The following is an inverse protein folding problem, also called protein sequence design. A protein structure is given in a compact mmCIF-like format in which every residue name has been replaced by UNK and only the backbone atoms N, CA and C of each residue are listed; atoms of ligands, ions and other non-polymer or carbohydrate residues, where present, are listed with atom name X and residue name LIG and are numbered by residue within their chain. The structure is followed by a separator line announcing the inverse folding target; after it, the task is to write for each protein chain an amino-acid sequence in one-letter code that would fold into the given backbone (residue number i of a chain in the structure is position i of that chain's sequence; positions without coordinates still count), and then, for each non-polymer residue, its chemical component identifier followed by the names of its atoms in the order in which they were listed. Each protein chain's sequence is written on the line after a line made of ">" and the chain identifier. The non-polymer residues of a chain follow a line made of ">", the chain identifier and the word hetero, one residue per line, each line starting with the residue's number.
data_IF_365937521924
#
_entry.id   IF_365937521924
#
_cell.length_a   1.000
_cell.length_b   1.000
_cell.length_c   1.000
_cell.angle_alpha   90.00
_cell.angle_beta   90.00
_cell.angle_gamma   90.00
#
_symmetry.space_group_name_H-M   'P 1'
#
loop_
_entity.id
_entity.type
_entity.pdbx_description
1 polymer ?
#
# COMPACT_ATOMS: atom_id res chain seq x y z
N UNK A 1 17.19 -41.02 -13.85
CA UNK A 1 16.69 -40.90 -12.33
C UNK A 1 18.72 -41.22 -12.06
N UNK A 2 19.30 -41.45 -12.25
CA UNK A 2 20.99 -41.39 -12.17
C UNK A 2 21.82 -40.07 -12.00
N UNK A 3 21.34 -39.90 -12.87
CA UNK A 3 22.45 -37.78 -13.08
C UNK A 3 22.01 -37.00 -11.84
N UNK A 4 20.46 -36.99 -11.81
CA UNK A 4 19.49 -35.90 -10.68
C UNK A 4 20.14 -36.28 -9.17
N UNK A 5 20.61 -37.55 -8.94
CA UNK A 5 20.91 -38.56 -7.64
C UNK A 5 22.52 -38.06 -7.58
N UNK A 6 23.10 -38.13 -8.40
CA UNK A 6 24.37 -38.19 -8.49
C UNK A 6 24.87 -36.64 -8.56
N UNK A 7 24.38 -35.45 -8.96
CA UNK A 7 24.55 -34.28 -8.65
C UNK A 7 23.98 -34.05 -7.40
N UNK A 8 22.84 -34.27 -6.98
CA UNK A 8 21.82 -33.95 -5.67
C UNK A 8 23.32 -34.24 -4.64
N UNK A 9 23.75 -35.60 -4.78
CA UNK A 9 25.17 -35.99 -3.74
C UNK A 9 26.49 -35.39 -4.10
N UNK A 10 26.64 -35.02 -4.82
CA UNK A 10 28.02 -34.70 -5.23
C UNK A 10 27.76 -33.12 -4.47
N UNK A 11 26.69 -32.46 -4.27
CA UNK A 11 26.59 -31.23 -4.12
C UNK A 11 25.92 -31.60 -2.37
N UNK A 12 25.96 -33.00 -1.64
CA UNK A 12 26.24 -32.77 -0.48
C UNK A 12 27.42 -33.06 -0.10
N UNK A 13 28.27 -33.67 -0.98
CA UNK A 13 29.92 -34.37 -0.83
C UNK A 13 30.98 -33.67 -0.29
N UNK A 14 30.93 -31.83 -1.08
CA UNK A 14 31.53 -30.58 -0.85
C UNK A 14 32.92 -30.77 -1.26
N UNK A 15 33.50 -32.38 -2.59
CA UNK A 15 34.42 -32.28 -2.70
C UNK A 15 35.17 -31.85 -4.00
N UNK A 16 34.58 -31.05 -5.10
CA UNK A 16 34.89 -30.25 -6.09
C UNK A 16 33.93 -29.43 -6.19
N UNK A 17 33.85 -28.18 -5.88
CA UNK A 17 32.64 -27.20 -6.01
C UNK A 17 32.86 -26.93 -7.94
N UNK A 18 33.87 -26.66 -8.42
CA UNK A 18 33.88 -27.12 -9.76
C UNK A 18 33.07 -28.07 -10.43
N UNK A 19 33.45 -29.09 -10.61
CA UNK A 19 33.13 -30.22 -11.30
C UNK A 19 31.53 -29.86 -11.14
N UNK A 20 31.02 -30.09 -9.72
CA UNK A 20 29.55 -29.73 -9.34
C UNK A 20 29.00 -28.30 -9.75
N UNK A 21 29.74 -27.44 -10.27
CA UNK A 21 29.20 -26.29 -10.72
C UNK A 21 28.85 -26.25 -12.47
N UNK A 22 29.71 -26.98 -13.20
CA UNK A 22 29.30 -27.27 -14.52
C UNK A 22 28.20 -28.20 -14.56
N UNK A 23 28.48 -29.02 -14.09
CA UNK A 23 27.12 -30.45 -14.04
C UNK A 23 25.97 -29.28 -13.49
N UNK A 24 25.48 -28.92 -12.47
CA UNK A 24 24.78 -27.61 -11.82
C UNK A 24 23.91 -26.97 -13.24
N UNK A 25 25.49 -26.33 -13.72
CA UNK A 25 24.85 -25.62 -15.45
C UNK A 25 24.34 -26.63 -16.20
N UNK A 26 24.78 -27.68 -16.57
CA UNK A 26 24.04 -28.27 -17.60
C UNK A 26 22.20 -29.30 -17.33
N UNK A 27 22.41 -29.23 -15.78
CA UNK A 27 21.35 -29.83 -15.76
C UNK A 27 19.84 -28.47 -15.65
N UNK A 28 20.73 -27.66 -15.22
CA UNK A 28 19.55 -26.37 -14.83
C UNK A 28 19.09 -25.61 -16.04
N UNK A 29 19.91 -25.61 -17.52
CA UNK A 29 19.35 -25.22 -18.71
C UNK A 29 18.26 -26.14 -18.98
N UNK A 30 18.37 -27.79 -19.19
CA UNK A 30 17.34 -28.49 -19.04
C UNK A 30 16.30 -28.48 -18.07
N UNK A 31 16.45 -28.21 -16.83
CA UNK A 31 15.55 -28.11 -16.03
C UNK A 31 14.25 -26.89 -16.18
N UNK A 32 15.11 -25.78 -17.07
CA UNK A 32 14.33 -24.64 -16.93
C UNK A 32 14.01 -24.57 -18.37
N UNK A 33 14.04 -25.45 -19.29
CA UNK A 33 13.86 -24.86 -20.79
C UNK A 33 12.46 -25.59 -20.92
N UNK A 34 11.96 -25.25 -21.82
CA UNK A 34 10.75 -25.90 -22.30
C UNK A 34 10.78 -27.08 -22.24
N UNK A 35 11.68 -28.39 -22.41
CA UNK A 35 11.90 -29.24 -21.94
C UNK A 35 11.91 -29.96 -20.49
N UNK A 36 11.65 -29.54 -19.64
CA UNK A 36 11.67 -29.31 -18.16
C UNK A 36 10.74 -28.62 -17.79
N UNK A 37 10.54 -27.89 -16.94
CA UNK A 37 9.79 -26.44 -16.03
C UNK A 37 8.56 -26.09 -17.38
N UNK A 38 8.92 -26.02 -18.17
CA UNK A 38 8.00 -25.44 -19.40
C UNK A 38 7.09 -26.49 -19.99
N UNK A 39 7.33 -27.72 -19.96
CA UNK A 39 6.99 -28.91 -20.82
C UNK A 39 5.53 -29.01 -20.52
N UNK A 40 4.89 -29.31 -21.53
CA UNK A 40 3.31 -29.96 -21.67
C UNK A 40 3.08 -31.22 -20.86
N UNK A 41 4.11 -31.95 -20.07
CA UNK A 41 3.95 -33.15 -19.73
C UNK A 41 3.80 -33.06 -18.26
N UNK A 42 3.01 -33.32 -17.30
CA UNK A 42 2.91 -32.68 -16.01
C UNK A 42 3.31 -33.37 -15.31
N UNK A 43 4.23 -34.83 -15.75
CA UNK A 43 5.35 -35.41 -14.88
C UNK A 43 6.48 -35.12 -14.86
N UNK A 44 6.73 -34.42 -16.42
CA UNK A 44 7.76 -33.75 -16.51
C UNK A 44 8.03 -32.19 -15.82
N UNK A 45 7.52 -31.56 -15.47
CA UNK A 45 7.22 -30.29 -15.04
C UNK A 45 7.04 -30.77 -13.66
N UNK A 46 6.41 -31.42 -12.99
CA UNK A 46 6.23 -32.21 -11.57
C UNK A 46 7.97 -32.56 -11.02
N UNK A 47 8.95 -32.90 -11.81
CA UNK A 47 10.14 -34.06 -11.90
C UNK A 47 10.76 -32.46 -11.98
N UNK A 48 10.79 -31.96 -12.78
CA UNK A 48 11.62 -30.59 -12.85
C UNK A 48 12.13 -29.69 -12.05
N UNK A 49 10.36 -29.23 -11.60
CA UNK A 49 10.27 -28.52 -10.23
C UNK A 49 10.71 -29.16 -9.11
N UNK A 50 10.29 -30.71 -9.06
CA UNK A 50 11.47 -31.34 -7.63
C UNK A 50 12.65 -30.97 -7.33
N UNK A 51 13.50 -31.88 -8.34
CA UNK A 51 14.96 -31.47 -8.61
C UNK A 51 15.45 -29.73 -8.77
N UNK A 52 14.48 -28.94 -9.07
CA UNK A 52 14.92 -27.81 -8.71
C UNK A 52 15.14 -27.08 -7.21
N UNK A 53 13.98 -27.59 -6.92
CA UNK A 53 13.92 -27.64 -4.84
C UNK A 53 14.85 -28.43 -4.69
N UNK A 54 15.32 -29.39 -4.64
CA UNK A 54 16.02 -30.35 -4.26
C UNK A 54 17.50 -29.57 -4.52
N UNK A 55 18.05 -28.94 -5.43
CA UNK A 55 18.51 -27.79 -6.12
C UNK A 55 19.07 -27.01 -4.92
N UNK A 56 17.93 -25.71 -5.53
CA UNK A 56 18.03 -24.71 -4.54
C UNK A 56 18.21 -25.08 -3.18
N UNK A 57 17.73 -26.13 -2.43
CA UNK A 57 17.94 -26.19 -0.97
C UNK A 57 19.36 -26.89 -0.86
N UNK A 58 20.09 -27.92 -1.70
CA UNK A 58 21.17 -28.73 -1.21
C UNK A 58 22.27 -27.98 -2.41
N UNK A 59 22.07 -26.78 -3.19
CA UNK A 59 23.12 -26.02 -3.99
C UNK A 59 24.27 -25.33 -3.29
N UNK A 60 23.61 -24.70 -2.38
CA UNK A 60 25.34 -23.66 -1.60
C UNK A 60 25.42 -22.75 -2.40
N UNK A 61 26.95 -22.54 -2.29
CA UNK A 61 27.57 -21.81 -2.83
C UNK A 61 27.74 -22.19 -4.45
N UNK A 62 27.44 -23.46 -4.90
CA UNK A 62 27.60 -23.75 -6.36
C UNK A 62 26.16 -23.10 -7.24
N UNK A 63 25.70 -22.88 -6.11
CA UNK A 63 23.99 -22.51 -7.37
C UNK A 63 24.41 -20.62 -7.02
N UNK A 64 25.27 -20.06 -7.01
CA UNK A 64 25.57 -18.33 -6.73
C UNK A 64 25.58 -17.90 -8.18
N UNK A 65 26.36 -18.78 -9.18
CA UNK A 65 26.18 -18.13 -10.83
C UNK A 65 24.76 -18.26 -11.47
N UNK A 66 23.45 -18.75 -10.86
CA UNK A 66 22.52 -19.01 -11.41
C UNK A 66 21.22 -18.72 -10.82
N UNK A 67 21.45 -18.11 -9.54
CA UNK A 67 20.48 -17.63 -8.96
C UNK A 67 19.85 -16.32 -9.68
N UNK A 68 20.12 -15.63 -10.72
CA UNK A 68 19.75 -14.30 -11.05
C UNK A 68 18.97 -14.72 -12.02
N UNK A 69 19.06 -16.11 -12.67
CA UNK A 69 18.03 -16.80 -13.60
C UNK A 69 16.84 -17.72 -13.36
N UNK A 70 17.71 -18.40 -11.98
CA UNK A 70 16.58 -19.28 -11.38
C UNK A 70 15.29 -18.70 -11.09
N UNK A 71 15.46 -17.58 -9.87
CA UNK A 71 14.92 -16.92 -9.25
C UNK A 71 13.47 -16.20 -10.07
N UNK A 72 13.61 -15.44 -11.35
CA UNK A 72 12.26 -15.18 -12.19
C UNK A 72 11.67 -16.49 -12.62
N UNK A 73 12.44 -17.60 -13.12
CA UNK A 73 11.84 -18.43 -13.61
C UNK A 73 10.82 -19.16 -12.71
N UNK A 74 11.50 -19.26 -11.31
CA UNK A 74 10.58 -19.37 -9.98
C UNK A 74 9.25 -18.69 -9.84
N UNK A 75 9.16 -17.37 -9.91
CA UNK A 75 8.28 -16.57 -9.61
C UNK A 75 7.16 -16.84 -10.90
N UNK A 76 7.71 -16.79 -12.07
CA UNK A 76 6.77 -17.29 -13.18
C UNK A 76 5.89 -18.79 -12.56
N UNK A 77 6.37 -19.94 -12.06
CA UNK A 77 5.73 -20.99 -11.63
C UNK A 77 4.78 -20.95 -10.80
N UNK A 78 4.21 -19.79 -10.04
CA UNK A 78 3.40 -19.87 -9.54
C UNK A 78 1.93 -19.82 -9.78
N UNK A 79 1.87 -19.19 -11.03
CA UNK A 79 0.61 -19.01 -11.48
C UNK A 79 0.57 -20.32 -12.55
N UNK A 80 1.58 -21.56 -12.74
CA UNK A 80 1.71 -22.99 -13.69
C UNK A 80 1.10 -23.84 -12.77
N UNK A 81 1.40 -23.68 -11.96
CA UNK A 81 1.63 -24.86 -10.73
C UNK A 81 0.10 -25.56 -9.92
N UNK A 82 -0.73 -24.48 -10.22
CA UNK A 82 -2.54 -24.45 -9.58
C UNK A 82 -2.93 -25.25 -10.72
N UNK A 83 -4.21 -26.20 -9.63
CA UNK A 83 -4.85 -27.14 -9.90
C UNK A 83 -5.87 -26.72 -10.73
N UNK A 84 -6.08 -27.25 -12.48
CA UNK A 84 -6.97 -26.70 -12.99
C UNK A 84 -8.40 -26.70 -12.57
N UNK A 85 -8.52 -27.65 -11.25
CA UNK A 85 -10.01 -27.37 -10.72
C UNK A 85 -10.10 -25.90 -10.32
N UNK A 86 -9.09 -25.31 -9.77
CA UNK A 86 -9.46 -24.28 -9.18
C UNK A 86 -9.58 -23.25 -9.89
N UNK A 87 -9.24 -22.74 -11.17
CA UNK A 87 -9.21 -22.29 -12.08
C UNK A 87 -10.45 -22.59 -12.65
N UNK A 88 -10.98 -23.63 -13.02
CA UNK A 88 -11.98 -23.56 -13.58
C UNK A 88 -13.42 -23.56 -12.61
N UNK A 89 -12.71 -23.64 -11.62
CA UNK A 89 -14.25 -22.82 -9.90
C UNK A 89 -14.35 -21.50 -9.87
N UNK A 90 -13.05 -20.81 -10.29
CA UNK A 90 -12.77 -19.73 -10.32
C UNK A 90 -13.85 -18.96 -11.32
N UNK A 91 -14.01 -19.29 -12.33
CA UNK A 91 -14.62 -18.97 -13.62
C UNK A 91 -16.10 -18.80 -13.43
N UNK A 92 -16.59 -19.65 -12.67
CA UNK A 92 -17.88 -20.38 -12.19
C UNK A 92 -18.74 -19.33 -11.14
N UNK A 93 -17.66 -18.62 -10.09
CA UNK A 93 -17.95 -18.13 -9.01
C UNK A 93 -18.63 -16.46 -9.21
N UNK A 94 -19.46 -16.33 -8.70
CA UNK A 94 -19.64 -14.94 -8.43
C UNK A 94 -18.71 -14.14 -7.72
N UNK A 95 -18.87 -12.52 -7.57
CA UNK A 95 -17.73 -11.69 -7.26
C UNK A 95 -17.41 -11.57 -6.28
N UNK A 96 -18.46 -11.49 -5.61
CA UNK A 96 -18.27 -11.70 -3.73
C UNK A 96 -17.40 -12.86 -3.21
N UNK A 97 -17.71 -13.89 -4.05
CA UNK A 97 -16.55 -15.34 -3.54
C UNK A 97 -15.63 -15.45 -4.10
N UNK A 98 -15.00 -14.72 -5.41
CA UNK A 98 -14.17 -14.55 -5.76
C UNK A 98 -13.30 -14.19 -5.25
N UNK A 99 -13.44 -12.95 -4.32
CA UNK A 99 -12.41 -12.34 -3.13
C UNK A 99 -12.17 -13.28 -2.11
N UNK A 100 -12.83 -14.02 -1.72
CA UNK A 100 -12.72 -15.24 -0.54
C UNK A 100 -11.36 -16.25 -1.51
N UNK A 101 -11.51 -16.76 -2.39
CA UNK A 101 -10.77 -17.56 -3.22
C UNK A 101 -9.64 -16.75 -3.72
N UNK A 102 -9.83 -15.57 -4.04
CA UNK A 102 -7.73 -14.97 -4.13
C UNK A 102 -7.57 -14.96 -2.77
N UNK A 103 -8.06 -14.37 -1.68
CA UNK A 103 -7.43 -14.95 -0.26
C UNK A 103 -6.71 -15.84 0.18
N UNK A 104 -7.50 -16.72 -0.40
CA UNK A 104 -6.96 -18.21 -0.21
C UNK A 104 -5.38 -18.40 -1.23
N UNK A 105 -6.11 -18.34 -2.35
CA UNK A 105 -4.59 -18.12 -3.73
C UNK A 105 -3.45 -17.54 -3.21
N UNK A 106 -3.31 -16.23 -2.42
CA UNK A 106 -2.55 -15.16 -2.32
C UNK A 106 -1.85 -15.77 -0.99
N UNK A 107 -2.53 -16.74 0.01
CA UNK A 107 -1.97 -17.75 1.35
C UNK A 107 -1.20 -18.73 0.56
N UNK A 108 -1.62 -19.38 -0.49
CA UNK A 108 -0.81 -20.72 -1.18
C UNK A 108 0.29 -19.97 -1.72
N UNK A 109 0.97 -18.87 -2.17
CA UNK A 109 1.75 -18.21 -2.74
C UNK A 109 2.58 -18.07 -1.48
N UNK A 110 2.64 -17.31 -0.31
CA UNK A 110 3.29 -17.43 0.74
C UNK A 110 3.80 -18.98 1.56
N UNK A 111 3.16 -19.82 1.20
CA UNK A 111 3.30 -21.44 1.82
C UNK A 111 4.14 -22.41 0.65
N UNK A 112 4.03 -21.90 -0.23
CA UNK A 112 4.45 -22.71 -1.43
C UNK A 112 6.12 -23.67 -1.43
N UNK A 113 5.93 -24.48 -1.53
CA UNK A 113 7.60 -24.64 -1.81
C UNK A 113 8.39 -24.17 -2.94
N UNK A 114 7.78 -23.12 -3.94
CA UNK A 114 8.31 -22.87 -4.73
C UNK A 114 8.99 -21.02 -4.08
N UNK A 115 8.03 -20.81 -3.33
CA UNK A 115 8.64 -19.76 -2.26
C UNK A 115 9.86 -20.11 -1.04
N UNK A 116 9.85 -21.10 -0.81
CA UNK A 116 10.69 -21.93 -0.19
C UNK A 116 12.00 -21.75 -1.27
N UNK A 117 12.10 -22.60 -2.18
CA UNK A 117 13.33 -22.38 -3.48
C UNK A 117 13.80 -20.96 -3.49
N UNK A 118 12.57 -20.11 -3.66
CA UNK A 118 12.76 -18.82 -3.84
C UNK A 118 14.15 -18.28 -2.14
N UNK A 119 13.40 -18.67 -1.54
CA UNK A 119 14.46 -18.11 -0.02
C UNK A 119 15.44 -18.64 0.11
N UNK A 120 16.11 -20.35 -0.55
CA UNK A 120 16.69 -20.77 -0.39
C UNK A 120 17.87 -20.10 -1.81
N UNK A 121 17.50 -19.31 -2.95
CA UNK A 121 18.14 -18.74 -3.36
C UNK A 121 18.67 -17.42 -3.04
N UNK A 122 17.83 -16.73 -2.67
CA UNK A 122 18.23 -15.66 -2.07
C UNK A 122 19.15 -15.54 -1.33
N UNK A 123 19.51 -16.59 -0.23
CA UNK A 123 20.74 -16.86 0.81
C UNK A 123 22.31 -17.25 0.09
N UNK A 124 22.28 -16.92 -1.18
CA UNK A 124 23.51 -16.97 -2.20
C UNK A 124 23.92 -15.58 -2.55
N UNK A 125 22.53 -14.47 -2.69
CA UNK A 125 22.53 -13.19 -3.15
C UNK A 125 23.63 -11.91 -1.84
N UNK A 126 24.63 -11.49 -3.36
CA UNK A 126 25.76 -10.82 -2.77
C UNK A 126 25.32 -9.47 -3.87
N UNK A 127 26.00 -8.30 -3.38
CA UNK A 127 25.93 -7.50 -4.56
C UNK A 127 26.51 -7.72 -6.11
N UNK A 128 27.29 -8.51 -6.34
CA UNK A 128 27.40 -9.17 -7.58
C UNK A 128 26.09 -9.47 -8.30
N UNK A 129 24.89 -10.39 -7.65
CA UNK A 129 24.07 -11.02 -8.15
C UNK A 129 23.16 -10.41 -7.97
N UNK A 130 22.95 -9.07 -6.89
CA UNK A 130 21.86 -8.50 -7.34
C UNK A 130 21.67 -7.27 -8.67
N UNK A 131 23.11 -7.09 -8.57
CA UNK A 131 23.31 -6.11 -10.04
C UNK A 131 22.71 -6.65 -11.11
N UNK A 132 22.67 -8.31 -11.29
CA UNK A 132 22.07 -9.30 -12.52
C UNK A 132 20.63 -9.55 -12.22
N UNK A 133 20.16 -9.11 -11.15
CA UNK A 133 18.75 -10.20 -10.19
C UNK A 133 17.83 -8.73 -10.51
N UNK A 134 18.26 -7.60 -10.22
CA UNK A 134 17.71 -6.39 -10.64
C UNK A 134 16.64 -6.35 -11.92
N UNK A 135 17.62 -6.21 -13.16
CA UNK A 135 16.88 -6.13 -14.47
C UNK A 135 16.04 -7.53 -14.92
N UNK A 136 16.16 -8.26 -14.31
CA UNK A 136 15.30 -9.71 -14.64
C UNK A 136 14.31 -9.60 -13.13
N UNK A 137 14.10 -9.00 -12.12
CA UNK A 137 12.83 -8.63 -11.20
C UNK A 137 12.19 -7.69 -11.89
N UNK A 138 12.97 -7.01 -12.38
CA UNK A 138 12.08 -5.72 -13.25
C UNK A 138 11.24 -5.99 -14.75
N UNK A 139 11.82 -7.14 -15.25
CA UNK A 139 11.16 -7.67 -16.43
C UNK A 139 10.10 -8.47 -15.87
N UNK A 140 10.30 -9.46 -14.93
CA UNK A 140 9.24 -10.37 -14.72
C UNK A 140 7.93 -9.78 -13.98
N UNK A 141 8.30 -8.38 -12.88
CA UNK A 141 7.14 -7.48 -12.71
C UNK A 141 6.27 -6.75 -13.57
N UNK A 142 6.76 -6.36 -14.90
CA UNK A 142 6.53 -5.57 -15.93
C UNK A 142 5.42 -7.22 -16.83
N UNK A 143 6.04 -7.84 -16.89
CA UNK A 143 5.54 -9.40 -17.59
C UNK A 143 4.24 -10.28 -17.11
N UNK A 144 4.18 -9.48 -15.42
CA UNK A 144 3.68 -10.81 -14.98
C UNK A 144 1.98 -10.72 -15.26
N UNK A 145 0.83 -11.35 -15.07
CA UNK A 145 0.04 -11.40 -15.77
C UNK A 145 -0.79 -11.92 -14.43
N UNK A 146 -0.66 -13.00 -14.06
CA UNK A 146 -1.34 -13.98 -13.23
C UNK A 146 -1.30 -13.87 -11.71
N UNK A 147 -2.46 -13.58 -10.75
CA UNK A 147 -2.11 -13.16 -9.80
C UNK A 147 -1.22 -13.56 -8.85
N UNK A 148 -0.86 -14.93 -8.67
CA UNK A 148 0.18 -15.79 -8.34
C UNK A 148 1.69 -14.99 -7.92
N UNK A 149 1.89 -14.79 -9.36
CA UNK A 149 3.02 -14.49 -9.62
C UNK A 149 3.40 -13.31 -8.99
N UNK A 150 2.21 -12.32 -9.62
CA UNK A 150 2.36 -10.69 -9.15
C UNK A 150 2.74 -10.68 -7.35
N UNK A 151 2.14 -11.54 -6.90
CA UNK A 151 2.19 -11.69 -5.11
C UNK A 151 3.34 -12.13 -4.82
N UNK A 152 4.19 -13.38 -5.73
CA UNK A 152 5.35 -13.81 -5.55
C UNK A 152 6.66 -12.90 -5.82
N UNK A 153 6.34 -11.97 -6.85
CA UNK A 153 7.35 -10.45 -6.84
C UNK A 153 7.13 -9.32 -5.76
N UNK A 154 5.83 -9.00 -5.27
CA UNK A 154 5.46 -8.35 -3.80
C UNK A 154 6.44 -8.95 -2.86
N UNK A 155 6.15 -10.06 -2.67
CA UNK A 155 6.80 -11.13 -1.26
C UNK A 155 8.43 -10.73 -1.57
N UNK A 156 8.85 -11.06 -2.67
CA UNK A 156 10.43 -11.06 -2.92
C UNK A 156 11.31 -9.42 -2.84
N UNK A 157 10.47 -8.34 -3.12
CA UNK A 157 10.76 -7.08 -2.51
C UNK A 157 11.11 -6.91 -0.72
N UNK A 158 9.94 -7.36 -0.17
CA UNK A 158 9.62 -7.32 1.11
C UNK A 158 10.80 -8.19 1.95
N UNK A 159 11.32 -9.75 0.76
CA UNK A 159 12.20 -10.07 1.65
C UNK A 159 13.71 -10.12 1.36
N UNK A 160 14.01 -9.19 0.01
CA UNK A 160 15.31 -8.73 0.13
C UNK A 160 15.53 -7.35 0.63
N UNK A 161 14.28 -6.66 1.15
CA UNK A 161 14.84 -5.52 2.04
C UNK A 161 14.92 -6.19 3.90
N UNK A 162 14.34 -7.19 3.70
CA UNK A 162 14.50 -7.09 5.26
C UNK A 162 16.08 -8.71 5.37
N UNK A 163 16.26 -9.14 4.71
CA UNK A 163 17.59 -10.33 4.64
C UNK A 163 19.01 -9.33 3.95
N UNK A 164 18.27 -8.81 2.86
CA UNK A 164 19.70 -8.24 1.67
C UNK A 164 19.43 -6.97 1.93
N UNK A 165 19.20 -5.68 3.02
CA UNK A 165 19.04 -4.66 2.83
C UNK A 165 20.52 -3.91 2.48
N UNK A 166 21.01 -4.13 1.94
CA UNK A 166 22.68 -3.71 1.48
C UNK A 166 22.85 -3.44 0.34
N UNK A 167 22.47 -4.56 -0.29
CA UNK A 167 22.30 -4.80 -1.76
C UNK A 167 21.60 -4.36 -2.17
N UNK A 168 19.98 -3.94 -1.76
CA UNK A 168 19.21 -3.59 -2.68
C UNK A 168 18.69 -1.94 -2.59
N UNK A 169 19.40 -1.46 -1.61
CA UNK A 169 19.27 0.24 -1.14
C UNK A 169 19.83 0.97 -2.37
N UNK A 170 20.66 0.67 -2.79
CA UNK A 170 21.16 1.50 -4.40
C UNK A 170 19.89 1.24 -5.60
N UNK A 171 19.05 -0.03 -5.31
CA UNK A 171 18.08 0.29 -6.28
C UNK A 171 16.77 0.54 -5.90
N UNK A 172 16.10 0.85 -4.03
CA UNK A 172 15.42 1.26 -3.69
C UNK A 172 14.34 2.37 -4.58
N UNK A 173 14.73 3.56 -4.83
CA UNK A 173 14.15 4.70 -5.62
C UNK A 173 13.72 3.93 -6.53
N UNK A 174 14.23 3.17 -7.11
CA UNK A 174 14.05 1.84 -9.00
C UNK A 174 12.77 1.59 -8.85
N UNK A 175 12.93 0.56 -7.83
CA UNK A 175 11.87 -0.34 -7.41
C UNK A 175 10.43 0.72 -6.88
N UNK A 176 10.67 1.35 -5.84
CA UNK A 176 9.40 1.85 -5.45
C UNK A 176 9.24 2.90 -6.14
N UNK A 177 9.84 3.47 -7.39
CA UNK A 177 8.97 4.35 -8.73
C UNK A 177 8.31 3.13 -9.47
N UNK A 178 8.62 1.95 -9.80
CA UNK A 178 7.79 0.97 -9.86
C UNK A 178 6.61 0.53 -9.02
N UNK A 179 6.20 0.77 -7.80
CA UNK A 179 5.87 0.37 -7.08
C UNK A 179 4.15 1.30 -7.21
N UNK A 180 4.75 2.66 -7.55
CA UNK A 180 3.38 3.43 -7.87
C UNK A 180 2.49 3.04 -8.89
N UNK A 181 2.55 2.21 -9.72
CA UNK A 181 2.15 1.33 -10.79
C UNK A 181 0.99 0.42 -10.16
N UNK A 182 1.68 -0.38 -9.65
CA UNK A 182 1.96 -1.88 -9.24
C UNK A 182 0.76 -1.93 -7.74
N UNK A 183 0.79 -0.75 -7.26
CA UNK A 183 -0.20 -0.86 -6.04
C UNK A 183 -1.26 -0.41 -6.65
N UNK A 184 -1.65 -0.17 -7.82
CA UNK A 184 -3.20 0.04 -8.51
C UNK A 184 -3.62 -1.30 -8.94
N UNK A 185 -3.39 -2.45 -9.13
CA UNK A 185 -2.91 -3.24 -9.68
C UNK A 185 -5.09 -3.61 -9.53
N UNK A 186 -5.73 -4.06 -10.21
CA UNK A 186 -7.28 -4.39 -10.36
C UNK A 186 -7.92 -5.14 -8.99
N UNK A 187 -6.89 -6.68 -9.03
CA UNK A 187 -7.24 -7.30 -8.10
C UNK A 187 -6.64 -6.91 -6.83
N UNK A 188 -7.41 -6.74 -5.39
CA UNK A 188 -6.84 -6.63 -3.98
C UNK A 188 -6.22 -7.08 -3.64
N UNK A 189 -5.81 -8.64 -3.79
CA UNK A 189 -4.69 -9.23 -2.55
C UNK A 189 -3.08 -8.50 -3.25
N UNK A 190 -2.80 -8.54 -5.00
CA UNK A 190 -2.51 -7.87 -5.40
C UNK A 190 -1.97 -6.65 -5.33
N UNK A 191 -2.60 -6.07 -5.05
CA UNK A 191 -2.81 -4.21 -4.93
C UNK A 191 -2.30 -4.33 -3.39
N UNK A 192 -2.63 -4.96 -2.24
CA UNK A 192 -2.30 -5.23 -1.60
C UNK A 192 -0.82 -5.85 -0.57
N UNK A 193 -0.74 -6.67 -1.49
CA UNK A 193 0.66 -7.05 -1.90
C UNK A 193 2.13 -6.29 -2.08
N UNK A 194 1.93 -5.87 -2.88
CA UNK A 194 2.46 -3.86 -3.65
C UNK A 194 2.41 -3.35 -2.65
N UNK A 195 1.68 -3.34 -2.35
CA UNK A 195 1.47 -1.51 -0.67
C UNK A 195 2.24 -2.22 0.51
N UNK A 196 2.44 -3.60 0.64
CA UNK A 196 2.70 -4.12 1.95
C UNK A 196 4.81 -4.13 1.68
N UNK A 197 5.40 -4.33 0.20
CA UNK A 197 6.45 -4.19 -0.72
C UNK A 197 6.90 -2.86 -0.54
N UNK A 198 5.78 -1.77 -0.94
CA UNK A 198 6.46 -0.54 -0.86
C UNK A 198 6.72 0.48 0.06
N UNK A 199 5.97 -0.64 1.04
CA UNK A 199 5.73 -0.06 2.91
C UNK A 199 7.57 -0.84 3.01
N UNK A 200 8.14 -1.74 2.77
CA UNK A 200 9.27 -2.62 3.12
C UNK A 200 10.22 -1.20 2.16
N UNK A 201 10.24 -1.26 1.18
CA UNK A 201 11.12 -0.52 0.22
C UNK A 201 11.34 0.97 0.73
N UNK A 202 10.55 1.60 1.47
CA UNK A 202 10.56 2.66 2.01
C UNK A 202 11.48 3.02 2.59
N UNK A 203 11.67 1.40 3.68
CA UNK A 203 12.97 2.06 5.05
C UNK A 203 14.13 1.75 4.42
N UNK A 204 14.33 1.64 3.07
CA UNK A 204 15.99 1.63 2.39
C UNK A 204 15.55 2.63 1.10
N UNK A 205 14.54 3.17 1.20
CA UNK A 205 14.29 3.93 0.22
C UNK A 205 15.29 5.71 0.07
N UNK A 206 16.41 6.72 -0.39
CA UNK A 206 16.38 7.58 -0.26
C UNK A 206 15.51 8.39 0.05
N UNK A 207 15.37 9.59 0.85
CA UNK A 207 14.40 10.80 0.97
C UNK A 207 13.46 11.42 0.30
N UNK A 208 13.97 11.57 -0.71
CA UNK A 208 13.47 12.67 -2.26
C UNK A 208 12.41 10.89 -2.83
N UNK A 209 13.22 10.15 -2.50
CA UNK A 209 12.38 8.90 -3.31
C UNK A 209 10.75 8.57 -2.26
N UNK A 210 10.87 8.47 -1.21
CA UNK A 210 10.14 8.84 -0.04
C UNK A 210 9.26 9.52 -0.11
N UNK A 211 9.54 10.92 -0.27
CA UNK A 211 8.54 11.92 -0.51
C UNK A 211 7.75 12.03 -1.85
N UNK A 212 8.50 11.57 -2.67
CA UNK A 212 7.89 11.33 -4.22
C UNK A 212 6.68 10.42 -3.88
N UNK A 213 6.73 9.09 -3.46
CA UNK A 213 5.85 8.46 -3.64
C UNK A 213 4.87 8.96 -2.29
N UNK A 214 5.01 9.34 -1.29
CA UNK A 214 3.85 9.48 -0.69
C UNK A 214 3.18 10.96 -1.15
N UNK A 215 3.80 11.55 -2.00
CA UNK A 215 2.77 12.75 -2.38
C UNK A 215 2.34 12.02 -3.81
N UNK A 216 2.59 11.58 -4.49
CA UNK A 216 2.09 10.81 -5.52
C UNK A 216 0.82 10.19 -5.03
N UNK A 217 1.06 9.09 -3.77
CA UNK A 217 -0.43 8.55 -3.60
C UNK A 217 -1.40 9.27 -2.43
N UNK A 218 -1.24 10.61 -2.04
CA UNK A 218 -1.92 11.50 -1.55
C UNK A 218 -2.23 11.90 -2.61
N UNK A 219 -1.91 12.91 -4.00
CA UNK A 219 -2.52 12.95 -5.26
C UNK A 219 -3.28 11.97 -5.99
N UNK A 220 -2.93 10.91 -6.00
CA UNK A 220 -3.39 9.94 -6.54
C UNK A 220 -5.02 9.61 -5.67
N UNK A 221 -4.80 9.96 -4.31
CA UNK A 221 -6.66 10.44 -3.52
C UNK A 221 -7.34 11.39 -4.11
N UNK A 222 -6.90 12.41 -4.30
CA UNK A 222 -7.68 13.50 -4.65
C UNK A 222 -7.62 13.49 -6.33
N UNK A 223 -7.12 12.87 -6.84
CA UNK A 223 -7.41 12.75 -8.45
C UNK A 223 -8.12 11.53 -8.71
N UNK A 224 -8.76 10.70 -7.83
CA UNK A 224 -9.35 9.33 -8.11
C UNK A 224 -10.72 9.88 -8.92
N UNK A 225 -10.62 8.97 -9.58
CA UNK A 225 -12.04 9.01 -10.39
C UNK A 225 -13.60 8.48 -9.95
N UNK A 226 -13.10 7.36 -9.03
CA UNK A 226 -13.83 6.44 -8.35
C UNK A 226 -13.05 5.89 -7.09
N UNK A 227 -13.95 5.27 -6.63
CA UNK A 227 -13.55 4.88 -4.96
C UNK A 227 -12.38 3.99 -5.20
N UNK A 228 -12.82 2.88 -5.61
CA UNK A 228 -11.16 1.67 -6.56
C UNK A 228 -10.27 2.41 -5.99
N UNK A 229 -9.77 3.47 -7.00
CA UNK A 229 -8.31 4.21 -6.63
C UNK A 229 -8.10 4.68 -5.41
N UNK A 230 -9.36 4.95 -4.55
CA UNK A 230 -8.85 5.72 -3.27
C UNK A 230 -8.86 4.63 -2.15
N UNK A 231 -9.52 3.71 -2.38
CA UNK A 231 -9.52 2.35 -1.64
C UNK A 231 -7.84 1.75 -1.71
N UNK A 232 -7.11 2.15 -3.08
CA UNK A 232 -6.18 1.19 -2.90
C UNK A 232 -4.77 2.16 -2.81
N UNK A 233 -4.80 3.37 -2.81
CA UNK A 233 -4.02 4.58 -1.92
C UNK A 233 -4.34 4.27 -0.41
N UNK A 234 -5.58 4.14 0.36
CA UNK A 234 -5.48 3.61 1.40
C UNK A 234 -4.87 2.45 2.10
N UNK A 235 -4.58 1.45 0.93
CA UNK A 235 -4.25 0.50 1.39
C UNK A 235 -2.48 0.26 1.18
N UNK A 236 -2.15 1.31 0.63
CA UNK A 236 -0.75 1.81 0.59
C UNK A 236 -0.13 2.56 1.65
N UNK A 237 -1.12 3.60 2.52
CA UNK A 237 -0.95 4.10 4.04
C UNK A 237 -0.76 3.14 5.41
N UNK A 238 -2.07 2.70 5.10
CA UNK A 238 -2.60 1.19 6.15
C UNK A 238 -1.00 0.06 6.05
N UNK A 239 -0.37 -0.48 4.94
CA UNK A 239 0.82 -0.70 4.88
C UNK A 239 1.83 -0.13 5.18
N UNK A 240 1.88 0.82 5.04
CA UNK A 240 3.24 1.99 5.72
C UNK A 240 3.46 1.93 7.02
N UNK A 241 1.89 2.21 7.65
CA UNK A 241 1.49 2.95 8.93
C UNK A 241 1.59 1.42 9.49
N UNK A 242 1.77 0.28 9.23
CA UNK A 242 1.51 -0.98 9.89
C UNK A 242 2.75 -1.65 9.72
N UNK A 243 3.63 -1.47 8.84
CA UNK A 243 5.06 -2.57 8.34
C UNK A 243 6.05 -1.90 8.13
N UNK A 244 6.31 -0.23 8.55
CA UNK A 244 7.13 0.44 8.75
C UNK A 244 6.69 1.72 9.29
N UNK A 245 6.06 1.34 10.78
CA UNK A 245 6.12 2.40 11.74
C UNK A 245 6.73 3.47 11.49
N UNK A 246 7.99 3.49 11.70
CA UNK A 246 9.62 4.16 12.12
C UNK A 246 9.41 5.21 10.81
N UNK A 247 9.29 4.38 9.15
CA UNK A 247 9.19 5.26 8.53
C UNK A 247 8.01 6.65 8.06
N UNK A 248 6.54 5.72 8.90
CA UNK A 248 5.33 6.62 8.89
C UNK A 248 5.35 8.11 9.86
N UNK A 249 6.49 7.82 11.06
CA UNK A 249 6.22 8.71 12.00
C UNK A 249 7.49 9.64 11.81
N UNK A 250 8.27 9.04 11.05
CA UNK A 250 9.09 10.13 9.73
C UNK A 250 8.29 11.07 9.38
N UNK A 251 7.24 10.80 8.65
CA UNK A 251 6.79 11.63 8.00
C UNK A 251 5.17 11.95 8.65
N UNK A 252 5.09 11.37 9.43
CA UNK A 252 4.14 12.03 10.38
C UNK A 252 3.15 13.55 10.21
N UNK A 253 4.12 14.57 10.20
CA UNK A 253 3.34 15.70 9.86
C UNK A 253 2.64 16.23 8.82
N UNK A 254 2.34 14.71 7.73
CA UNK A 254 1.66 14.98 6.26
C UNK A 254 1.05 13.89 6.45
N UNK A 255 1.23 12.57 7.18
CA UNK A 255 0.72 11.30 6.54
C UNK A 255 -0.77 11.29 7.79
N UNK A 256 -0.75 11.73 9.34
CA UNK A 256 -1.48 12.14 10.34
C UNK A 256 -2.64 13.27 9.84
N UNK A 257 -2.48 14.22 9.16
CA UNK A 257 -3.41 15.01 9.11
C UNK A 257 -4.21 14.56 7.75
N UNK A 258 -3.67 13.82 6.75
CA UNK A 258 -4.12 13.22 5.67
C UNK A 258 -4.80 12.12 6.22
N UNK A 259 -4.44 11.16 7.13
CA UNK A 259 -4.87 10.46 7.75
C UNK A 259 -6.64 10.33 8.21
N UNK A 260 -6.24 11.60 9.34
CA UNK A 260 -7.80 12.39 9.72
C UNK A 260 -8.72 12.65 8.47
N UNK A 261 -8.44 13.71 7.86
CA UNK A 261 -9.02 13.38 6.93
C UNK A 261 -9.79 12.60 6.07
N UNK A 262 -8.82 11.78 5.25
CA UNK A 262 -9.73 10.03 4.63
C UNK A 262 -10.41 9.43 6.12
N UNK A 263 -10.06 9.41 7.16
CA UNK A 263 -10.56 9.06 7.78
C UNK A 263 -12.32 9.19 7.67
N UNK A 264 -12.79 10.20 7.26
CA UNK A 264 -13.73 11.10 6.90
C UNK A 264 -14.76 10.87 5.52
N UNK A 265 -14.00 10.10 4.69
CA UNK A 265 -14.47 9.75 3.32
C UNK A 265 -15.78 8.91 3.65
N UNK A 266 -16.01 9.06 2.69
CA UNK A 266 -17.88 8.62 2.42
C UNK A 266 -18.22 7.19 1.70
N UNK A 267 -16.78 6.40 1.28
CA UNK A 267 -16.50 5.08 0.99
C UNK A 267 -15.87 4.53 2.79
N UNK A 268 -16.27 3.39 2.78
CA UNK A 268 -16.54 2.81 3.89
C UNK A 268 -15.11 1.94 4.13
N UNK A 269 -14.66 1.57 3.40
CA UNK A 269 -13.45 0.61 3.24
C UNK A 269 -12.07 1.95 3.64
N UNK A 270 -12.03 2.93 2.14
CA UNK A 270 -11.36 4.02 2.76
C UNK A 270 -11.39 4.65 4.57
N UNK A 271 -12.54 4.88 5.05
CA UNK A 271 -12.73 5.15 6.16
C UNK A 271 -11.66 4.35 7.21
N UNK A 272 -12.56 2.91 7.14
CA UNK A 272 -12.21 2.22 8.08
C UNK A 272 -10.68 1.75 7.90
N UNK A 273 -9.69 1.88 7.01
CA UNK A 273 -8.35 1.75 6.84
C UNK A 273 -7.83 3.41 7.08
N UNK A 274 -8.00 4.40 7.17
CA UNK A 274 -7.55 5.64 7.94
C UNK A 274 -8.00 5.77 9.35
N UNK A 275 -9.37 5.34 9.61
CA UNK A 275 -9.22 4.90 11.37
C UNK A 275 -8.52 4.05 11.88
N UNK A 276 -8.25 2.86 11.46
CA UNK A 276 -6.84 2.53 11.95
C UNK A 276 -5.51 2.99 11.67
N UNK A 277 -5.47 3.48 10.64
CA UNK A 277 -3.75 4.49 10.84
C UNK A 277 -4.32 5.12 11.94
N UNK A 278 -5.13 6.67 12.00
CA UNK A 278 -5.24 7.33 12.82
C UNK A 278 -5.19 6.63 14.51
N UNK A 279 -5.76 5.44 14.66
CA UNK A 279 -5.94 4.94 16.08
C UNK A 279 -4.90 4.36 16.14
N UNK A 280 -3.66 3.85 15.45
CA UNK A 280 -2.24 3.34 15.49
C UNK A 280 -0.93 4.10 16.20
N UNK A 281 -1.62 5.38 15.62
CA UNK A 281 -0.48 6.60 15.50
C UNK A 281 -0.90 7.45 16.26
N UNK A 282 -1.34 7.44 17.40
CA UNK A 282 -1.97 8.16 18.49
C UNK A 282 -2.63 9.27 18.24
N UNK A 283 -3.72 9.39 17.48
CA UNK A 283 -5.03 9.78 17.00
C UNK A 283 -5.60 10.18 18.07
N UNK A 284 -5.73 12.17 18.42
CA UNK A 284 -5.72 12.18 19.25
C UNK A 284 -6.76 13.96 19.05
N UNK A 285 -7.57 14.26 20.19
CA UNK A 285 -7.63 15.53 20.06
C UNK A 285 -6.57 16.35 19.72
N UNK A 286 -5.62 16.66 20.62
CA UNK A 286 -4.25 17.08 21.01
C UNK A 286 -3.97 17.07 19.56
N UNK A 287 -3.26 15.84 18.74
CA UNK A 287 -2.95 15.46 17.75
C UNK A 287 -3.47 16.68 16.91
N UNK A 288 -4.60 16.52 16.42
CA UNK A 288 -5.65 17.34 15.54
C UNK A 288 -5.64 18.82 15.80
N UNK A 289 -4.85 19.04 16.97
CA UNK A 289 -4.60 20.67 17.74
C UNK A 289 -3.49 21.07 16.95
N UNK A 290 -2.56 20.24 17.03
CA UNK A 290 -0.86 20.53 16.67
C UNK A 290 -0.99 20.63 15.08
N UNK A 291 -1.69 19.95 14.04
CA UNK A 291 -1.51 19.64 12.56
C UNK A 291 -3.07 20.48 12.22
N UNK A 292 -3.62 21.18 13.08
CA UNK A 292 -4.24 22.19 12.10
C UNK A 292 -4.19 23.36 10.94
N UNK A 293 -2.86 23.47 10.60
CA UNK A 293 -2.31 23.60 9.41
C UNK A 293 -2.73 23.19 8.10
N UNK A 294 -2.00 22.10 8.42
CA UNK A 294 -1.76 20.79 7.69
C UNK A 294 -3.61 20.35 7.06
N UNK A 295 -4.36 19.98 8.31
CA UNK A 295 -5.75 19.73 8.16
C UNK A 295 -6.24 20.69 6.93
N UNK A 296 -6.50 21.82 7.47
CA UNK A 296 -7.00 23.01 6.72
C UNK A 296 -6.38 22.87 5.33
N UNK A 297 -5.21 22.47 5.21
CA UNK A 297 -4.64 22.48 3.65
C UNK A 297 -5.26 21.21 3.19
N UNK A 298 -5.69 19.92 3.66
CA UNK A 298 -6.11 18.59 3.05
C UNK A 298 -7.42 19.50 2.91
N UNK A 299 -8.02 19.84 3.59
CA UNK A 299 -9.48 19.91 3.80
C UNK A 299 -9.93 21.17 2.54
N UNK A 300 -9.13 22.05 2.30
CA UNK A 300 -9.17 22.83 1.40
C UNK A 300 -9.32 22.34 0.00
N UNK A 301 -7.93 21.60 -0.63
CA UNK A 301 -7.89 20.64 -1.32
C UNK A 301 -8.82 19.98 -1.89
N UNK A 302 -9.96 19.20 -0.78
CA UNK A 302 -11.15 18.06 -0.85
C UNK A 302 -12.35 19.38 -1.32
N UNK A 303 -12.11 20.69 -0.52
CA UNK A 303 -13.58 21.41 -0.75
C UNK A 303 -13.30 21.84 -2.20
N UNK A 304 -11.93 22.24 -2.98
CA UNK A 304 -12.15 22.37 -3.91
C UNK A 304 -11.81 21.51 -5.18
N UNK A 305 -11.84 20.28 -4.93
CA UNK A 305 -12.31 19.21 -5.94
C UNK A 305 -13.61 18.95 -6.32
N UNK A 306 -13.27 18.80 -7.59
CA UNK A 306 -14.72 18.51 -8.70
C UNK A 306 -15.58 17.42 -7.87
N UNK A 307 -14.87 16.35 -7.14
CA UNK A 307 -16.06 15.65 -6.84
C UNK A 307 -16.11 15.79 -5.64
N UNK A 308 -17.88 15.38 -5.31
CA UNK A 308 -18.59 15.61 -4.20
C UNK A 308 -18.40 14.83 -3.33
N UNK A 309 -17.89 13.52 -3.11
CA UNK A 309 -17.00 12.59 -2.13
C UNK A 309 -16.09 13.42 -1.14
N UNK A 310 -14.62 14.08 -2.25
CA UNK A 310 -13.67 14.66 -1.36
C UNK A 310 -14.99 16.05 -0.72
N UNK A 311 -15.32 16.38 -1.39
CA UNK A 311 -16.46 17.88 -0.60
C UNK A 311 -16.83 17.45 0.22
N UNK A 312 -17.71 16.35 0.57
CA UNK A 312 -18.36 15.75 2.10
C UNK A 312 -17.20 15.28 3.13
N UNK A 313 -16.01 14.54 2.38
CA UNK A 313 -14.98 14.33 3.25
C UNK A 313 -14.55 15.80 4.10
N UNK A 314 -14.43 16.86 2.99
CA UNK A 314 -13.37 18.13 3.68
C UNK A 314 -14.46 18.42 4.75
N UNK A 315 -15.51 18.67 4.20
CA UNK A 315 -16.97 18.83 5.56
C UNK A 315 -17.29 18.23 6.28
N UNK A 316 -17.10 16.90 6.92
CA UNK A 316 -17.42 15.75 8.04
C UNK A 316 -16.04 16.25 8.97
N UNK A 317 -14.94 16.66 8.01
CA UNK A 317 -13.04 16.84 8.63
C UNK A 317 -13.25 18.16 9.28
N UNK A 318 -14.18 19.15 8.56
CA UNK A 318 -13.92 20.47 9.33
C UNK A 318 -14.40 20.30 10.31
N UNK A 319 -15.89 19.54 10.65
CA UNK A 319 -16.50 19.72 11.74
C UNK A 319 -15.87 18.85 12.58
N UNK A 320 -15.42 17.79 12.41
CA UNK A 320 -14.80 16.87 13.63
C UNK A 320 -13.51 17.76 14.02
N UNK A 321 -12.84 18.74 13.52
CA UNK A 321 -11.49 19.18 13.91
C UNK A 321 -12.20 20.25 14.88
N UNK A 322 -13.33 20.61 14.63
CA UNK A 322 -13.68 21.88 15.67
C UNK A 322 -13.65 21.21 17.02
N UNK A 323 -14.56 20.31 16.43
CA UNK A 323 -15.00 19.76 18.09
C UNK A 323 -13.47 19.19 18.85
N UNK A 324 -12.37 18.57 18.31
CA UNK A 324 -10.98 18.22 18.67
C UNK A 324 -10.25 19.20 19.25
N UNK A 325 -10.20 20.32 18.46
CA UNK A 325 -9.51 21.66 18.94
C UNK A 325 -10.18 22.14 19.88
N UNK A 326 -11.53 22.36 20.07
CA UNK A 326 -11.82 22.72 21.53
C UNK A 326 -11.96 21.93 22.67
N UNK A 327 -11.74 20.64 22.32
CA UNK A 327 -11.49 19.36 23.01
C UNK A 327 -10.30 19.66 24.20
N UNK A 328 -8.98 20.21 23.09
CA UNK A 328 -7.85 20.11 23.29
C UNK A 328 -7.31 21.03 24.01
N UNK A 329 -7.91 22.19 23.71
CA UNK A 329 -8.01 23.89 24.45
C UNK A 329 -7.85 23.65 26.17
N UNK A 330 -6.71 23.84 26.60
CA UNK A 330 -6.41 24.09 28.01
C UNK A 330 -7.84 25.31 28.61
N UNK A 331 -8.59 24.97 29.92
CA UNK A 331 -9.09 25.69 30.49
C UNK A 331 -10.28 26.25 30.08
N UNK A 332 -10.96 26.93 29.19
CA UNK A 332 -11.95 27.54 28.92
C UNK A 332 -12.75 26.77 27.72
N UNK A 333 -12.07 25.82 26.88
CA UNK A 333 -12.27 25.84 25.32
C UNK A 333 -11.82 26.71 23.92
N UNK A 334 -11.59 28.05 24.08
CA UNK A 334 -11.31 29.03 23.35
C UNK A 334 -10.38 28.50 22.67
N UNK A 335 -11.07 28.31 20.89
CA UNK A 335 -10.00 28.51 20.02
C UNK A 335 -8.66 28.94 19.85
N UNK A 336 -7.85 29.63 19.61
CA UNK A 336 -6.63 30.23 19.02
C UNK A 336 -7.09 30.90 18.04
N UNK A 337 -6.25 32.53 18.31
CA UNK A 337 -6.46 33.34 16.91
C UNK A 337 -6.01 32.85 16.07
N UNK A 338 -5.17 32.27 15.96
CA UNK A 338 -4.40 31.68 14.62
C UNK A 338 -4.94 30.28 13.76
N UNK A 339 -5.63 29.45 15.00
CA UNK A 339 -6.38 28.48 14.37
C UNK A 339 -7.85 28.76 14.06
N UNK A 340 -8.38 30.30 14.55
CA UNK A 340 -10.08 30.69 13.84
C UNK A 340 -9.35 31.38 12.59
N UNK A 341 -8.28 32.02 12.46
CA UNK A 341 -8.33 32.35 11.03
C UNK A 341 -7.97 31.29 9.91
N UNK A 342 -7.49 30.28 10.32
CA UNK A 342 -7.25 28.73 9.48
C UNK A 342 -8.44 28.22 9.18
N UNK A 343 -9.16 27.99 10.35
CA UNK A 343 -10.57 26.81 9.98
C UNK A 343 -11.67 28.36 8.96
N UNK A 344 -11.32 29.11 9.85
CA UNK A 344 -12.71 29.81 9.26
C UNK A 344 -13.23 30.01 7.92
N UNK A 345 -12.02 30.38 6.97
CA UNK A 345 -12.47 30.28 5.19
C UNK A 345 -12.80 29.09 4.91
N UNK A 346 -11.97 27.47 4.93
CA UNK A 346 -12.85 26.46 4.96
C UNK A 346 -13.91 25.94 5.18
N UNK A 347 -14.21 26.32 6.61
CA UNK A 347 -15.87 26.49 7.51
C UNK A 347 -16.91 26.76 6.65
N UNK A 348 -17.08 28.25 6.03
CA UNK A 348 -17.70 28.97 5.16
C UNK A 348 -17.95 28.30 4.30
N UNK A 349 -16.73 28.11 3.51
CA UNK A 349 -16.87 26.91 2.06
C UNK A 349 -17.93 25.59 2.33
N UNK A 350 -17.42 24.98 3.21
CA UNK A 350 -17.89 23.70 3.60
C UNK A 350 -19.55 24.06 4.36
N UNK A 351 -20.12 24.93 4.58
CA UNK A 351 -21.32 25.30 5.16
C UNK A 351 -22.10 25.75 3.54
N UNK A 352 -21.25 26.62 2.89
CA UNK A 352 -21.89 27.19 1.82
C UNK A 352 -22.22 25.65 0.95
N UNK A 353 -21.72 24.47 0.51
CA UNK A 353 -22.23 23.41 -0.26
C UNK A 353 -23.81 23.35 -0.20
N UNK A 354 -24.16 22.59 -1.31
CA UNK A 354 -25.59 22.07 -0.94
C UNK A 354 -26.01 21.14 -0.62
N UNK A 355 -27.06 21.04 0.19
CA UNK A 355 -27.75 20.15 1.45
C UNK A 355 -27.26 18.59 0.60
N UNK A 356 -26.24 17.78 1.24
CA UNK A 356 -25.96 16.53 0.89
C UNK A 356 -25.92 15.80 2.33
N UNK A 357 -26.31 14.55 2.17
CA UNK A 357 -26.28 13.11 3.34
C UNK A 357 -25.40 13.17 4.41
N UNK A 358 -26.15 13.69 5.91
CA UNK A 358 -25.17 13.93 7.17
C UNK A 358 -24.73 15.30 6.99
N UNK A 359 -25.36 16.53 6.16
CA UNK A 359 -24.86 18.03 6.48
C UNK A 359 -25.10 18.54 8.00
N UNK A 360 -26.02 17.50 8.58
CA UNK A 360 -26.52 17.88 10.06
C UNK A 360 -24.98 18.06 10.91
N UNK A 361 -24.29 16.90 10.74
CA UNK A 361 -23.31 16.75 11.26
C UNK A 361 -21.97 17.92 11.07
N UNK A 362 -22.02 18.55 10.23
CA UNK A 362 -21.16 19.90 9.80
C UNK A 362 -22.11 20.62 10.05
N UNK A 363 -23.33 21.03 10.31
CA UNK A 363 -24.70 22.69 11.00
C UNK A 363 -24.33 22.49 12.21
N UNK A 364 -24.21 21.04 13.07
CA UNK A 364 -23.67 21.13 14.55
C UNK A 364 -23.06 21.37 15.07
N UNK A 365 -21.63 21.43 13.93
CA UNK A 365 -20.51 22.25 14.46
C UNK A 365 -20.25 23.74 14.57
N UNK A 366 -20.86 24.13 13.64
CA UNK A 366 -20.77 26.06 13.35
C UNK A 366 -21.50 26.45 14.67
N UNK A 367 -22.36 26.21 15.94
CA UNK A 367 -22.30 27.04 16.74
C UNK A 367 -21.52 26.46 17.59
N UNK A 368 -20.83 25.44 17.83
CA UNK A 368 -19.45 24.98 18.51
C UNK A 368 -18.29 26.21 18.07
N UNK A 369 -18.38 26.52 16.71
CA UNK A 369 -17.35 27.60 16.36
C UNK A 369 -17.53 28.91 16.96
N UNK A 370 -18.66 29.33 16.23
CA UNK A 370 -18.88 30.68 17.08
C UNK A 370 -18.91 30.83 18.24
N UNK A 371 -19.56 29.93 19.25
CA UNK A 371 -19.23 29.70 20.62
C UNK A 371 -17.84 30.37 21.35
N UNK A 372 -16.90 29.33 20.54
CA UNK A 372 -15.74 28.87 21.43
C UNK A 372 -14.48 29.53 20.19
N UNK A 373 -14.77 30.47 19.43
CA UNK A 373 -14.40 31.45 18.43
C UNK A 373 -14.64 33.03 18.54
N UNK A 374 -15.42 33.42 19.72
CA UNK A 374 -15.99 34.95 20.05
C UNK A 374 -15.27 36.08 19.31
N UNK A 375 -14.01 35.89 19.61
CA UNK A 375 -13.15 36.97 19.08
C UNK A 375 -13.13 37.11 17.83
N UNK A 376 -13.14 36.15 16.64
CA UNK A 376 -12.61 36.46 15.39
C UNK A 376 -13.87 36.83 15.09
N UNK A 377 -15.14 36.81 15.62
CA UNK A 377 -16.47 37.76 14.77
C UNK A 377 -16.54 38.98 15.76
N UNK A 378 -16.22 39.33 16.75
CA UNK A 378 -15.52 40.86 17.88
C UNK A 378 -14.95 41.41 17.31
N UNK A 379 -13.62 40.85 16.68
CA UNK A 379 -12.78 41.60 15.80
C UNK A 379 -13.29 42.15 14.72
N UNK A 380 -13.71 41.47 13.63
CA UNK A 380 -14.34 41.84 12.43
C UNK A 380 -16.01 41.46 12.29
N UNK A 381 -16.33 42.82 11.56
CA UNK A 381 -18.04 43.22 11.60
C UNK A 381 -18.25 41.98 10.28
N UNK A 382 -17.19 42.22 9.09
CA UNK A 382 -17.88 40.92 8.09
C UNK A 382 -18.02 39.78 8.19
N UNK A 383 -16.98 39.23 9.30
CA UNK A 383 -16.95 37.71 9.66
C UNK A 383 -18.25 37.47 10.61
N UNK A 384 -18.43 38.56 11.40
CA UNK A 384 -19.97 38.70 12.04
C UNK A 384 -21.14 38.77 11.24
N UNK A 385 -21.13 39.62 10.48
CA UNK A 385 -22.39 39.40 8.99
C UNK A 385 -22.59 38.22 8.08
N UNK A 386 -21.29 37.35 7.68
CA UNK A 386 -21.49 36.41 7.35
C UNK A 386 -21.83 35.59 8.19
N UNK A 387 -21.32 34.89 9.02
CA UNK A 387 -22.27 33.92 10.07
C UNK A 387 -23.00 34.29 10.88
N UNK A 388 -24.05 35.74 10.49
CA UNK A 388 -25.67 35.97 10.85
C UNK A 388 -26.11 35.30 9.41
N UNK A 389 -25.75 35.25 8.15
CA UNK A 389 -26.11 34.89 7.06
C UNK A 389 -26.24 33.67 6.86
N UNK A 390 -25.33 32.96 7.40
CA UNK A 390 -24.99 31.58 7.28
C UNK A 390 -26.24 30.88 8.40
N UNK A 391 -26.05 31.20 9.44
CA UNK A 391 -27.31 30.64 10.33
C UNK A 391 -28.98 30.86 10.04
N UNK A 392 -28.81 32.36 9.44
CA UNK A 392 -30.21 32.79 8.92
C UNK A 392 -30.84 31.44 7.50
N UNK A 393 -29.75 31.81 6.60
CA UNK A 393 -29.43 30.49 5.19
C UNK A 393 -30.49 29.49 5.95
N UNK A 394 -29.41 28.50 6.74
CA UNK A 394 -29.73 27.18 7.48
C UNK A 394 -31.08 27.00 8.03
N UNK A 395 -31.15 27.72 8.94
CA UNK A 395 -32.79 28.20 9.30
C UNK A 395 -33.60 27.91 8.72
N UNK A 396 -33.96 28.64 7.63
CA UNK A 396 -34.57 28.53 6.63
C UNK A 396 -34.74 27.07 5.31
N UNK A 397 -33.89 26.46 5.87
CA UNK A 397 -34.11 25.20 4.72
C UNK A 397 -34.94 24.52 5.56
N UNK A 398 -36.04 24.19 4.63
CA UNK A 398 -37.00 22.73 4.80
C UNK A 398 -36.29 21.81 4.40
N UNK A 399 -35.97 21.06 5.11
CA UNK A 399 -35.21 19.39 4.74
C UNK A 399 -36.26 18.45 5.61
N UNK A 400 -37.01 18.06 4.46
CA UNK A 400 -37.40 16.52 5.07
C UNK A 400 -36.66 15.55 5.69
N UNK A 401 -35.33 15.29 5.81
CA UNK A 401 -34.89 14.34 5.89
C UNK A 401 -34.22 14.81 7.07
N UNK A 402 -34.25 16.09 8.00
CA UNK A 402 -33.65 16.86 9.09
C UNK A 402 -34.68 16.67 10.39
#
# INVERSE_FOLDING_TARGET
>A
MGLTSTIVRLLEDGSSVDTARVMLGQALRFLLSSSGLESNVDEVKGFSLKTIMDVTKKGGKALKPYVAEIIPHLLNLHSTVEPEQINFAYQRLQEDKRGQLDKMRASFVNTSPITEAIDNCLRQVDDEIMTQLVPNIEQTVKSAIGMQTKIGCARLFTDMVMRHRHEIEPYASKFLQMMEKQVLDRNDEVSQAYAKASAYLMRVAPEASKDRFITKAIDLYFDAEDDARRQKVSNVILALSTASPDIFNELESRLLPFAFMASHDTDEWVKKAFTKVWDAHAGSSRTVARYVEEIVAFVRRGLDAPRWVLQHSGAFTIASMIKDVVAASDGNGQISDANLKLIWPVLDKALALKTFTHKEKLLASFPVFVGHGKKLWQDDAGIAAQMKKIALREAKRNNDAY
#
